data_IF_322318274323
#
_entry.id   IF_322318274323
#
_cell.length_a   1.000
_cell.length_b   1.000
_cell.length_c   1.000
_cell.angle_alpha   90.00
_cell.angle_beta   90.00
_cell.angle_gamma   90.00
#
_symmetry.space_group_name_H-M   'P 1'
#
loop_
_entity.id
_entity.type
_entity.pdbx_description
1 polymer ?
#
# COMPACT_ATOMS: atom_id res chain seq x y z
N UNK A 1 2.30 -1.47 8.38
CA UNK A 1 2.21 -2.89 9.17
C UNK A 1 1.13 -3.71 9.45
N UNK A 2 -0.14 -3.81 9.64
CA UNK A 2 -1.21 -4.58 10.28
C UNK A 2 -1.79 -4.64 8.29
N UNK A 3 -1.65 -3.79 7.41
CA UNK A 3 -2.09 -4.35 5.98
C UNK A 3 -1.41 -5.73 5.45
N UNK A 4 -0.09 -5.56 5.49
CA UNK A 4 1.08 -6.09 5.45
C UNK A 4 0.86 -7.72 5.64
N UNK A 5 0.54 -7.52 7.27
CA UNK A 5 0.37 -9.26 7.65
C UNK A 5 -1.03 -9.73 6.88
N UNK A 6 -1.74 -9.27 7.06
CA UNK A 6 -3.34 -9.40 6.48
C UNK A 6 -3.09 -10.17 4.79
N UNK A 7 -2.05 -9.32 3.74
CA UNK A 7 -2.00 -9.87 3.05
C UNK A 7 -1.24 -11.09 3.06
N UNK A 8 -0.21 -11.28 3.94
CA UNK A 8 0.28 -12.62 3.99
C UNK A 8 -0.16 -13.61 4.24
N UNK A 9 -1.04 -13.58 4.98
CA UNK A 9 -2.08 -14.34 5.71
C UNK A 9 -3.16 -14.59 4.36
N UNK A 10 -3.26 -14.10 3.74
CA UNK A 10 -4.18 -14.24 2.11
C UNK A 10 -3.08 -15.15 1.15
N UNK A 11 -1.91 -14.88 0.99
CA UNK A 11 -0.92 -14.90 0.32
C UNK A 11 -1.08 -16.47 1.23
N UNK A 12 -0.81 -17.08 2.18
CA UNK A 12 -0.69 -18.16 2.54
C UNK A 12 -2.10 -19.33 2.57
N UNK A 13 -3.01 -18.92 2.42
CA UNK A 13 -4.40 -18.94 1.56
C UNK A 13 -4.71 -19.22 0.18
N UNK A 14 -3.83 -18.83 -0.49
CA UNK A 14 -3.58 -18.83 -2.32
C UNK A 14 -3.18 -20.17 -2.32
N UNK A 15 -1.43 -20.39 -1.07
CA UNK A 15 -0.80 -21.10 -1.74
C UNK A 15 -1.17 -22.56 -1.29
N UNK A 16 -2.18 -22.74 -0.41
CA UNK A 16 -3.17 -24.08 -0.08
C UNK A 16 -4.37 -24.28 -1.06
N UNK A 17 -4.88 -23.07 -1.56
CA UNK A 17 -5.62 -23.43 -2.82
C UNK A 17 -4.69 -24.01 -4.01
N UNK A 18 -3.54 -23.62 -4.64
CA UNK A 18 -2.79 -24.14 -5.64
C UNK A 18 -2.36 -25.40 -5.30
N UNK A 19 -1.96 -25.75 -4.11
CA UNK A 19 -1.94 -26.94 -3.87
C UNK A 19 -3.03 -27.79 -3.56
N UNK A 20 -4.16 -27.63 -3.30
CA UNK A 20 -5.94 -28.70 -3.41
C UNK A 20 -5.90 -28.71 -4.54
N UNK A 21 -5.39 -28.12 -6.13
CA UNK A 21 -5.75 -28.11 -7.23
C UNK A 21 -7.01 -27.35 -7.33
N UNK A 22 -7.50 -26.52 -6.74
CA UNK A 22 -8.77 -25.64 -6.46
C UNK A 22 -8.83 -24.67 -8.18
N UNK A 23 -10.04 -24.04 -8.48
CA UNK A 23 -10.23 -23.48 -9.92
C UNK A 23 -9.64 -22.63 -10.17
N UNK A 24 -8.94 -22.45 -11.24
CA UNK A 24 -7.74 -21.16 -11.69
C UNK A 24 -8.66 -19.94 -12.11
N UNK A 25 -9.80 -19.91 -11.71
CA UNK A 25 -10.73 -18.54 -11.35
C UNK A 25 -10.67 -17.53 -9.77
N UNK A 26 -10.77 -19.17 -9.40
CA UNK A 26 -10.80 -18.65 -7.89
C UNK A 26 -9.34 -17.77 -7.16
N UNK A 27 -8.18 -19.00 -8.01
CA UNK A 27 -7.12 -18.13 -7.13
C UNK A 27 -6.33 -17.05 -8.18
N UNK A 28 -6.94 -16.68 -9.41
CA UNK A 28 -6.94 -15.81 -10.16
C UNK A 28 -7.25 -14.25 -9.01
N UNK A 29 -8.60 -14.66 -8.69
CA UNK A 29 -9.57 -13.68 -8.65
C UNK A 29 -8.92 -13.14 -6.69
N UNK A 30 -8.46 -14.28 -5.57
CA UNK A 30 -7.77 -13.94 -4.75
C UNK A 30 -6.55 -13.22 -4.83
N UNK A 31 -5.64 -13.57 -6.04
CA UNK A 31 -4.29 -13.32 -6.40
C UNK A 31 -4.63 -11.47 -6.26
N UNK A 32 -5.73 -11.88 -7.40
CA UNK A 32 -5.38 -10.15 -7.73
C UNK A 32 -6.20 -9.21 -6.28
N UNK A 33 -7.04 -9.27 -5.05
CA UNK A 33 -7.08 -8.77 -3.80
C UNK A 33 -5.58 -8.71 -3.30
N UNK A 34 -5.22 -9.44 -3.26
CA UNK A 34 -3.34 -9.57 -2.68
C UNK A 34 -3.04 -8.00 -3.87
N UNK A 35 -3.21 -8.12 -4.37
CA UNK A 35 -1.81 -7.44 -4.78
C UNK A 35 -2.31 -5.85 -4.64
N UNK A 36 -3.82 -5.83 -5.19
CA UNK A 36 -4.71 -4.33 -4.48
C UNK A 36 -4.30 -4.22 -3.14
N UNK A 37 -4.04 -4.94 -2.08
CA UNK A 37 -3.71 -4.96 -0.79
C UNK A 37 -2.51 -4.24 -0.67
N UNK A 38 -1.66 -5.02 -1.61
CA UNK A 38 -0.29 -4.63 -1.92
C UNK A 38 0.32 -2.72 -2.24
N UNK A 39 -0.27 -3.13 -3.43
CA UNK A 39 -0.50 -1.45 -3.70
C UNK A 39 -0.98 -1.07 -2.59
N UNK A 40 -1.96 -0.80 -1.83
CA UNK A 40 -2.69 0.18 -1.00
C UNK A 40 -1.68 0.32 -0.17
N UNK A 41 -1.35 -0.79 0.73
CA UNK A 41 -0.03 -0.73 1.13
C UNK A 41 1.46 0.24 1.13
N UNK A 42 1.37 -0.16 -0.44
CA UNK A 42 3.09 0.45 -1.04
C UNK A 42 2.44 2.41 -0.96
N UNK A 43 1.30 3.07 -1.41
CA UNK A 43 1.16 4.04 -1.36
C UNK A 43 1.22 4.84 -0.24
N UNK A 44 0.81 4.17 0.86
CA UNK A 44 0.52 4.58 2.01
C UNK A 44 1.97 4.86 2.54
N UNK A 45 3.05 3.75 2.42
CA UNK A 45 4.13 3.68 3.11
C UNK A 45 4.91 5.23 2.49
N UNK A 46 5.20 5.42 0.85
CA UNK A 46 5.38 5.88 0.24
C UNK A 46 4.98 7.77 0.30
N UNK A 47 3.78 8.00 1.00
CA UNK A 47 2.88 8.97 1.12
C UNK A 47 3.62 9.36 2.25
N UNK A 48 3.53 8.61 3.54
CA UNK A 48 4.40 8.76 4.61
C UNK A 48 5.49 9.04 5.09
N UNK A 49 6.19 8.36 4.21
CA UNK A 49 7.70 8.71 3.83
C UNK A 49 7.90 9.33 3.72
N UNK A 50 7.26 9.83 2.82
CA UNK A 50 7.23 11.45 2.15
C UNK A 50 7.37 13.09 2.97
N UNK A 51 5.74 12.58 3.64
CA UNK A 51 5.30 13.76 4.51
C UNK A 51 6.54 13.72 5.31
N UNK A 52 7.08 12.67 6.23
CA UNK A 52 8.05 12.82 7.51
C UNK A 52 9.50 12.81 7.09
N UNK A 53 10.04 12.60 6.06
CA UNK A 53 11.53 13.20 5.53
C UNK A 53 11.63 14.25 4.80
N UNK A 54 10.24 15.01 4.44
CA UNK A 54 10.53 16.25 3.66
C UNK A 54 11.54 17.48 4.51
N UNK A 55 10.96 17.71 5.80
CA UNK A 55 11.44 18.66 6.51
C UNK A 55 12.76 18.37 7.28
N UNK A 56 13.11 17.09 6.97
CA UNK A 56 14.53 16.62 7.32
C UNK A 56 15.60 17.75 5.73
N UNK A 57 14.87 17.34 4.61
CA UNK A 57 15.65 17.81 3.63
C UNK A 57 15.47 19.63 3.15
N UNK A 58 14.18 20.21 3.25
CA UNK A 58 13.68 21.55 2.73
C UNK A 58 14.31 22.63 4.50
N UNK A 59 14.16 21.43 5.64
CA UNK A 59 14.28 22.57 7.03
C UNK A 59 12.31 22.78 7.24
N UNK A 60 12.13 23.12 8.52
CA UNK A 60 10.80 23.62 8.54
C UNK A 60 9.38 24.09 7.60
N UNK A 61 8.79 23.41 7.46
CA UNK A 61 8.07 24.20 6.29
C UNK A 61 7.15 24.84 7.22
N UNK A 62 6.68 26.14 6.81
CA UNK A 62 5.85 26.62 7.05
C UNK A 62 4.37 25.74 7.14
N UNK A 63 3.26 25.86 7.87
CA UNK A 63 2.06 26.14 8.12
C UNK A 63 1.09 25.30 6.69
N UNK A 64 1.18 26.47 5.84
CA UNK A 64 0.89 26.67 4.40
C UNK A 64 1.17 25.61 3.77
N UNK A 65 2.90 25.21 3.52
CA UNK A 65 3.08 24.95 2.96
C UNK A 65 3.54 22.68 3.13
N UNK A 66 3.26 22.58 4.53
CA UNK A 66 2.40 21.81 5.10
C UNK A 66 1.02 20.98 4.52
N UNK A 67 0.03 21.98 4.82
CA UNK A 67 -0.80 21.93 3.82
C UNK A 67 -1.18 22.06 2.23
N UNK A 68 -0.41 21.81 2.16
CA UNK A 68 -0.10 22.15 0.90
C UNK A 68 0.56 20.61 0.22
N UNK A 69 2.14 19.88 0.77
CA UNK A 69 2.07 18.95 0.58
C UNK A 69 1.13 17.84 1.27
N UNK A 70 0.77 17.77 2.03
CA UNK A 70 -0.75 16.87 2.20
C UNK A 70 -1.25 16.48 1.12
N UNK A 71 -2.16 17.54 0.52
CA UNK A 71 -2.72 17.82 -0.34
C UNK A 71 -2.49 16.77 -1.61
N UNK A 72 -1.02 17.22 -1.87
CA UNK A 72 -0.25 16.94 -2.98
C UNK A 72 0.05 15.02 -2.30
N UNK A 73 0.52 14.61 -1.61
CA UNK A 73 0.53 13.05 -1.34
C UNK A 73 -0.57 12.36 -1.29
N UNK A 74 -2.02 13.15 -0.98
CA UNK A 74 -3.30 12.80 -1.27
C UNK A 74 -3.39 12.20 -2.70
N UNK A 75 -3.06 13.41 -3.89
CA UNK A 75 -3.31 12.65 -4.90
C UNK A 75 -2.16 11.73 -5.38
N UNK A 76 -1.15 11.75 -4.94
CA UNK A 76 0.16 10.97 -5.27
C UNK A 76 -0.53 9.17 -4.97
N UNK A 77 -1.67 9.08 -3.64
CA UNK A 77 -2.36 8.10 -3.99
C UNK A 77 -3.11 7.05 -4.85
N UNK A 78 -2.75 7.97 -6.21
CA UNK A 78 -3.59 7.53 -7.18
C UNK A 78 -2.85 7.01 -8.72
N UNK A 79 -1.70 7.39 -7.91
CA UNK A 79 -0.82 7.05 -9.16
C UNK A 79 -0.61 5.40 -8.81
#
# INVERSE_FOLDING_TARGET
MKRLKRAQGHLATIIDMIEANRDALDIAQQLQAVIGALDKAKSILVTDHIEHHLEDVVGPLSREAREKLTRLGDLAKYL
#
